data_IF_604414735320
#
_entry.id   IF_604414735320
#
_cell.length_a   1.000
_cell.length_b   1.000
_cell.length_c   1.000
_cell.angle_alpha   90.00
_cell.angle_beta   90.00
_cell.angle_gamma   90.00
#
_symmetry.space_group_name_H-M   'P 1'
#
loop_
_entity.id
_entity.type
_entity.pdbx_description
1 polymer ?
#
# COMPACT_ATOMS: atom_id res chain seq x y z
N UNK A 1 7.11 -9.17 2.59
CA UNK A 1 6.83 -9.52 3.37
C UNK A 1 6.67 -10.90 3.12
N UNK A 2 7.19 -11.97 4.06
CA UNK A 2 6.69 -13.60 3.81
C UNK A 2 5.34 -13.50 3.95
N UNK A 3 4.52 -14.40 3.04
CA UNK A 3 3.20 -14.58 2.78
C UNK A 3 2.91 -15.41 4.18
N UNK A 4 1.74 -15.24 5.12
CA UNK A 4 1.34 -15.89 6.20
C UNK A 4 0.50 -17.10 5.92
N UNK A 5 0.52 -18.00 6.06
CA UNK A 5 -0.30 -19.28 6.80
C UNK A 5 -1.66 -18.78 6.43
N UNK A 6 -1.90 -17.89 6.75
CA UNK A 6 -3.30 -16.98 8.01
C UNK A 6 -3.75 -16.25 6.32
N UNK A 7 -4.04 -16.29 5.24
CA UNK A 7 -4.60 -15.40 4.41
C UNK A 7 -5.83 -14.19 5.26
N UNK A 8 -6.46 -14.58 5.69
CA UNK A 8 -7.42 -13.97 7.11
C UNK A 8 -6.73 -12.96 7.36
N UNK A 9 -5.35 -13.09 8.44
CA UNK A 9 -4.49 -12.40 8.91
C UNK A 9 -3.93 -11.23 7.82
N UNK A 10 -3.91 -11.63 6.84
CA UNK A 10 -2.86 -10.88 5.77
C UNK A 10 -4.06 -9.61 5.15
N UNK A 11 -4.93 -10.38 5.08
CA UNK A 11 -6.38 -9.62 4.57
C UNK A 11 -6.66 -8.31 5.94
N UNK A 12 -6.38 -8.53 7.15
CA UNK A 12 -6.84 -8.04 8.35
C UNK A 12 -5.73 -6.77 8.21
N UNK A 13 -4.79 -7.01 8.34
CA UNK A 13 -2.99 -6.19 8.08
C UNK A 13 -3.45 -5.00 7.42
N UNK A 14 -4.03 -5.55 5.84
CA UNK A 14 -4.15 -4.57 4.87
C UNK A 14 -5.56 -3.46 5.68
N UNK A 15 -6.61 -4.28 5.97
CA UNK A 15 -7.30 -3.61 6.04
C UNK A 15 -7.31 -2.31 7.63
N UNK A 16 -6.41 -2.69 8.18
CA UNK A 16 -6.28 -1.93 9.05
C UNK A 16 -5.15 -0.34 9.09
N UNK A 17 -4.51 -0.91 7.93
CA UNK A 17 -3.28 0.04 7.78
C UNK A 17 -4.51 0.76 6.39
N UNK A 18 -5.39 0.52 5.26
CA UNK A 18 -5.98 1.05 4.82
C UNK A 18 -6.80 2.34 5.50
N UNK A 19 -7.45 1.79 6.89
CA UNK A 19 -8.75 2.73 7.30
C UNK A 19 -7.88 3.73 7.69
N UNK A 20 -6.34 3.50 8.60
CA UNK A 20 -5.72 4.26 9.07
C UNK A 20 -5.26 5.67 8.11
N UNK A 21 -5.49 5.23 6.44
CA UNK A 21 -5.16 6.23 5.34
C UNK A 21 -6.77 6.66 5.33
N UNK A 22 -7.53 6.69 5.99
CA UNK A 22 -8.94 7.34 5.94
C UNK A 22 -9.90 6.41 4.62
N UNK A 23 -9.67 5.40 4.43
CA UNK A 23 -10.28 4.38 3.27
C UNK A 23 -11.62 4.16 4.07
N UNK A 24 -12.24 3.87 3.39
CA UNK A 24 -13.79 2.70 3.97
C UNK A 24 -13.17 1.59 2.83
N UNK A 25 -13.45 0.47 3.84
CA UNK A 25 -13.11 -0.99 3.66
C UNK A 25 -13.80 -1.60 4.10
N UNK A 26 -13.76 -2.70 2.50
CA UNK A 26 -14.28 -4.04 2.81
C UNK A 26 -13.83 -5.54 2.52
N UNK A 27 -13.45 -6.62 3.68
CA UNK A 27 -13.78 -7.78 2.97
C UNK A 27 -14.41 -8.84 2.16
N UNK A 28 -13.97 -9.55 1.25
CA UNK A 28 -15.00 -10.68 1.08
C UNK A 28 -14.12 -11.46 0.16
N UNK A 29 -14.93 -12.96 0.05
CA UNK A 29 -14.68 -14.40 -0.08
C UNK A 29 -13.37 -14.56 1.16
N UNK A 30 -14.03 -14.40 2.18
CA UNK A 30 -13.50 -14.55 4.04
C UNK A 30 -13.27 -16.32 3.82
N UNK A 31 -14.32 -16.98 3.34
CA UNK A 31 -14.31 -18.14 3.90
C UNK A 31 -14.36 -19.64 3.26
N UNK A 32 -13.76 -19.07 1.19
CA UNK A 32 -13.76 -20.10 0.12
C UNK A 32 -12.32 -20.04 -0.77
N UNK A 33 -11.65 -19.42 -0.54
CA UNK A 33 -10.01 -19.42 -1.58
C UNK A 33 -9.38 -18.36 -1.40
N UNK A 34 -9.50 -17.01 -1.34
CA UNK A 34 -8.69 -15.91 -0.64
C UNK A 34 -9.18 -14.73 -0.70
N UNK A 35 -9.56 -14.44 0.84
CA UNK A 35 -9.79 -13.19 1.21
C UNK A 35 -9.29 -11.86 0.45
N UNK A 36 -9.88 -11.28 0.32
CA UNK A 36 -9.97 -9.76 -1.04
C UNK A 36 -10.49 -8.82 0.06
N UNK A 37 -9.82 -7.76 -0.08
CA UNK A 37 -9.37 -5.94 0.64
C UNK A 37 -9.54 -5.17 -0.55
N UNK A 38 -11.17 -4.97 -0.57
CA UNK A 38 -11.49 -3.21 -1.65
C UNK A 38 -11.77 -2.74 -0.60
N UNK A 39 -11.47 -1.06 -0.95
CA UNK A 39 -10.93 0.06 -0.31
C UNK A 39 -11.55 1.31 -1.25
N UNK A 40 -12.26 2.00 -0.71
CA UNK A 40 -12.64 3.33 -1.29
C UNK A 40 -11.92 4.88 -0.95
N UNK A 41 -12.26 6.21 -1.21
CA UNK A 41 -11.79 7.40 -0.19
C UNK A 41 -10.22 7.07 0.02
N UNK A 42 -9.52 8.53 0.47
CA UNK A 42 -8.34 8.36 0.56
C UNK A 42 -7.33 8.81 -0.17
N UNK A 43 -6.34 8.69 -0.61
CA UNK A 43 -5.16 9.06 -1.38
C UNK A 43 -5.18 8.23 -2.77
N UNK A 44 -6.48 7.37 -2.92
CA UNK A 44 -6.54 6.41 -4.51
C UNK A 44 -8.01 6.40 -4.36
N UNK A 45 -8.47 6.48 -6.07
CA UNK A 45 -10.19 6.31 -5.95
C UNK A 45 -11.04 5.24 -5.66
N UNK A 46 -9.69 3.79 -6.02
CA UNK A 46 -10.21 2.64 -5.18
C UNK A 46 -8.78 1.90 -5.01
N UNK A 47 -9.11 1.01 -4.17
CA UNK A 47 -7.65 -0.23 -4.47
C UNK A 47 -8.29 -1.42 -4.00
N UNK A 48 -7.59 -2.42 -4.41
CA UNK A 48 -7.80 -3.93 -4.37
C UNK A 48 -6.82 -4.75 -3.53
N UNK A 49 -6.63 -5.80 -2.94
CA UNK A 49 -5.78 -6.36 -2.25
C UNK A 49 -6.36 -7.87 -2.25
N UNK A 50 -5.30 -8.56 -3.17
CA UNK A 50 -5.34 -10.08 -3.28
C UNK A 50 -4.80 -10.84 -2.42
N UNK A 51 -4.96 -11.39 -1.47
CA UNK A 51 -4.40 -12.39 -0.24
C UNK A 51 -3.37 -13.29 -1.18
N UNK A 52 -3.80 -14.09 -2.44
CA UNK A 52 -3.67 -14.77 -2.98
C UNK A 52 -4.29 -14.75 -4.76
N UNK A 53 -3.40 -14.94 -5.52
CA UNK A 53 -3.61 -14.65 -6.96
C UNK A 53 -4.20 -16.25 -7.40
N UNK A 54 -5.03 -16.72 -7.53
CA UNK A 54 -6.24 -17.87 -8.23
C UNK A 54 -4.55 -18.92 -9.14
N UNK A 55 -4.43 -19.53 -8.78
CA UNK A 55 -3.13 -20.72 -8.95
C UNK A 55 -1.66 -19.66 -8.96
N UNK A 56 -1.34 -19.13 -7.95
CA UNK A 56 -0.19 -18.90 -7.64
C UNK A 56 -0.42 -18.32 -6.37
N UNK A 57 1.01 -18.34 -5.86
CA UNK A 57 1.19 -17.69 -3.99
C UNK A 57 1.48 -16.66 -4.16
N UNK A 58 1.40 -15.87 -5.16
CA UNK A 58 1.82 -14.02 -4.96
C UNK A 58 0.71 -13.77 -4.56
N UNK A 59 0.93 -12.49 -3.58
CA UNK A 59 -0.14 -11.33 -3.18
C UNK A 59 -0.18 -10.05 -4.75
N UNK A 60 -1.32 -9.66 -4.68
CA UNK A 60 -1.48 -9.08 -5.94
C UNK A 60 -2.47 -7.55 -5.27
N UNK A 61 -2.08 -6.40 -5.93
CA UNK A 61 -2.21 -5.08 -5.29
C UNK A 61 -2.69 -4.34 -6.76
N UNK A 62 -3.81 -3.71 -6.74
CA UNK A 62 -4.33 -3.10 -7.49
C UNK A 62 -4.77 -1.60 -6.79
N UNK A 63 -4.53 -0.66 -7.73
CA UNK A 63 -5.15 0.72 -7.47
C UNK A 63 -5.99 2.11 -8.55
N UNK A 64 -6.64 2.53 -8.36
CA UNK A 64 -6.88 3.82 -9.49
C UNK A 64 -6.73 4.92 -8.59
N UNK A 65 -5.81 5.33 -9.38
CA UNK A 65 -5.14 6.83 -8.80
C UNK A 65 -6.50 7.75 -9.30
N UNK A 66 -6.04 9.31 -9.02
CA UNK A 66 -6.77 10.45 -9.38
C UNK A 66 -5.51 10.56 -10.73
N UNK A 67 -6.55 11.15 -11.98
CA UNK A 67 -5.57 11.52 -12.70
C UNK A 67 -4.78 13.11 -12.41
N UNK A 68 -3.98 13.07 -12.33
CA UNK A 68 -2.64 14.75 -12.16
C UNK A 68 -2.36 15.14 -13.49
N UNK A 69 -2.25 16.59 -14.44
CA UNK A 69 -1.28 16.91 -15.20
C UNK A 69 -0.53 17.30 -14.49
N UNK A 70 0.68 16.86 -15.64
CA UNK A 70 2.22 16.38 -16.14
C UNK A 70 2.66 15.61 -16.93
N UNK A 71 3.67 15.57 -17.07
CA UNK A 71 4.79 14.70 -17.94
C UNK A 71 5.06 13.52 -16.21
N UNK A 72 4.91 12.30 -16.52
CA UNK A 72 5.65 11.14 -15.68
C UNK A 72 6.61 11.16 -14.61
N UNK A 73 7.88 11.37 -16.09
CA UNK A 73 8.70 11.32 -15.26
C UNK A 73 9.01 12.72 -13.89
N UNK A 74 8.58 14.40 -15.05
CA UNK A 74 8.60 14.79 -13.37
C UNK A 74 8.04 14.92 -12.49
N UNK A 75 6.81 14.33 -12.34
CA UNK A 75 5.61 13.79 -11.31
C UNK A 75 6.96 12.67 -10.21
N UNK A 76 7.59 11.56 -10.99
CA UNK A 76 8.16 11.02 -10.25
C UNK A 76 9.58 11.66 -9.81
N UNK A 77 10.30 12.46 -10.30
CA UNK A 77 11.10 13.42 -9.16
C UNK A 77 10.97 14.32 -7.99
N UNK A 78 9.46 14.46 -8.08
CA UNK A 78 9.22 15.53 -7.38
C UNK A 78 8.69 14.88 -6.68
N UNK A 79 8.35 13.16 -6.58
CA UNK A 79 8.10 12.01 -5.23
C UNK A 79 8.96 11.95 -4.76
N UNK A 80 10.29 11.47 -5.70
CA UNK A 80 12.04 11.02 -5.15
C UNK A 80 12.13 12.74 -3.85
N UNK A 81 12.10 13.87 -4.61
CA UNK A 81 12.63 14.80 -3.70
C UNK A 81 11.60 14.95 -2.14
N UNK A 82 10.69 14.78 -2.38
CA UNK A 82 9.55 14.88 -1.46
C UNK A 82 10.15 13.80 -0.32
N UNK A 83 10.50 12.55 -1.05
CA UNK A 83 10.69 11.53 0.06
C UNK A 83 12.44 12.06 0.41
N UNK A 84 13.57 12.44 -0.25
CA UNK A 84 14.52 12.91 0.42
C UNK A 84 14.19 14.07 1.41
N UNK A 85 13.26 14.89 1.39
CA UNK A 85 13.22 16.03 2.35
C UNK A 85 12.37 15.28 3.72
N UNK A 86 11.91 13.70 3.78
CA UNK A 86 11.28 12.67 4.74
C UNK A 86 10.12 13.45 5.08
N UNK A 87 9.30 14.44 3.75
CA UNK A 87 8.01 14.65 3.68
C UNK A 87 7.01 13.51 4.19
N UNK A 88 6.17 13.39 5.25
CA UNK A 88 4.56 12.82 5.43
C UNK A 88 4.09 12.51 3.99
N UNK A 89 3.96 11.55 3.53
CA UNK A 89 3.44 10.72 2.13
C UNK A 89 2.24 10.07 2.85
N UNK A 90 1.18 10.58 2.51
CA UNK A 90 0.00 8.92 2.74
C UNK A 90 0.07 8.23 2.45
N UNK A 91 0.13 6.78 3.44
CA UNK A 91 0.33 5.40 2.77
C UNK A 91 1.95 5.29 2.72
N UNK A 92 2.88 5.64 3.40
CA UNK A 92 4.10 5.58 2.88
C UNK A 92 4.98 5.38 4.44
N UNK A 93 4.64 4.77 4.62
CA UNK A 93 5.57 4.34 5.40
C UNK A 93 6.66 3.72 5.86
N UNK A 94 7.60 4.39 4.67
CA UNK A 94 9.13 4.11 4.63
C UNK A 94 10.12 4.75 5.52
N UNK A 95 9.87 5.54 6.11
CA UNK A 95 11.00 6.39 7.01
C UNK A 95 10.60 5.47 8.34
N UNK A 96 9.18 5.27 8.58
CA UNK A 96 8.98 4.51 9.67
C UNK A 96 9.82 2.81 9.93
N UNK A 97 10.20 2.75 9.07
CA UNK A 97 11.19 1.40 9.02
C UNK A 97 12.69 1.69 8.71
N UNK A 98 12.70 2.58 8.19
CA UNK A 98 13.86 3.48 7.33
C UNK A 98 14.55 4.29 8.44
N UNK A 99 14.97 4.87 9.63
CA UNK A 99 15.56 5.95 10.45
C UNK A 99 16.60 6.36 9.22
N UNK A 100 16.88 8.04 9.21
CA UNK A 100 18.20 8.17 8.51
C UNK A 100 19.12 7.81 8.70
N UNK A 101 20.11 6.83 8.26
CA UNK A 101 21.24 6.42 8.17
C UNK A 101 21.77 7.72 9.08
N UNK A 102 22.41 6.88 10.05
CA UNK A 102 23.64 7.75 10.52
C UNK A 102 24.63 8.39 9.86
N UNK A 103 24.99 9.47 9.84
CA UNK A 103 25.92 9.79 8.88
C UNK A 103 27.36 9.86 9.60
N UNK A 104 27.54 8.75 9.90
CA UNK A 104 29.53 8.30 11.06
C UNK A 104 29.94 8.05 9.84
N UNK A 105 29.93 9.18 8.77
CA UNK A 105 31.30 8.50 7.82
C UNK A 105 32.24 8.80 8.50
N UNK A 106 33.22 7.95 9.31
CA UNK A 106 34.49 8.07 9.94
C UNK A 106 35.22 7.54 8.30
#
# INVERSE_FOLDING_TARGET
>A
AQRSGDLLADAQKVVDHWEKLGMDVRVVHKDVVSPRVYATGGPVVRASFLTKIPGDDMYEVGAVGKCVAGYDLDLQEEERQRRADREAIPGDNYFDNHPPEDTDHE
#
